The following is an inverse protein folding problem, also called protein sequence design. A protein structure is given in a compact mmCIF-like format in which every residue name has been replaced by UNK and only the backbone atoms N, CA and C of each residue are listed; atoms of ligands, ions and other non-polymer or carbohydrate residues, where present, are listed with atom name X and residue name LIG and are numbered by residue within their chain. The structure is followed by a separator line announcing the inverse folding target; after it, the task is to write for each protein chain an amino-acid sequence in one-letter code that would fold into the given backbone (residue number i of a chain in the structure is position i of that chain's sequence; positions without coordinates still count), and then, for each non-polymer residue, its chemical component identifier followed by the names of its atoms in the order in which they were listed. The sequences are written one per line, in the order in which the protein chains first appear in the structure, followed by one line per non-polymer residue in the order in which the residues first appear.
data_IF_296166008085
#
_entry.id   IF_296166008085
#
_cell.length_a   1.000
_cell.length_b   1.000
_cell.length_c   1.000
_cell.angle_alpha   90.00
_cell.angle_beta   90.00
_cell.angle_gamma   90.00
#
_symmetry.space_group_name_H-M   'P 1'
#
loop_
_entity.id
_entity.type
_entity.pdbx_description
1 polymer ?
#
# COMPACT_ATOMS: atom_id res chain seq x y z
N UNK A 1 -4.64 -6.03 25.95
CA UNK A 1 -4.07 -4.63 25.68
C UNK A 1 -4.82 -4.67 24.01
N UNK A 2 -5.58 -3.40 24.16
CA UNK A 2 -6.66 -3.05 23.05
C UNK A 2 -5.93 -2.61 22.14
N UNK A 3 -5.81 -3.29 20.69
CA UNK A 3 -4.40 -3.27 19.53
C UNK A 3 -5.39 -1.88 18.89
N UNK A 4 -5.37 -0.54 19.20
CA UNK A 4 -5.42 0.49 18.89
C UNK A 4 -5.38 0.43 17.48
N UNK A 5 -6.49 0.56 16.96
CA UNK A 5 -6.70 0.60 15.45
C UNK A 5 -6.27 1.45 14.64
N UNK A 6 -4.76 1.83 14.88
CA UNK A 6 -3.82 2.92 14.05
C UNK A 6 -4.38 2.62 12.69
N UNK A 7 -4.59 4.12 12.32
CA UNK A 7 -5.29 4.44 11.27
C UNK A 7 -4.28 4.46 10.03
N UNK A 8 -3.78 3.97 9.21
CA UNK A 8 -2.90 4.66 8.04
C UNK A 8 -2.47 5.68 7.87
N UNK A 9 -1.48 7.02 8.31
CA UNK A 9 -1.51 8.00 7.76
C UNK A 9 -1.61 8.55 6.57
N UNK A 10 -2.75 9.53 6.16
CA UNK A 10 -2.46 9.78 4.67
C UNK A 10 -1.11 10.30 3.79
N UNK A 11 -0.54 10.82 4.92
CA UNK A 11 0.87 11.14 4.43
C UNK A 11 2.03 10.04 5.27
N UNK A 12 2.90 9.38 4.27
CA UNK A 12 4.06 8.59 4.59
C UNK A 12 4.91 9.83 5.21
N UNK A 13 4.82 10.78 4.91
CA UNK A 13 5.95 11.58 5.89
C UNK A 13 5.93 11.82 7.11
N UNK A 14 4.29 11.63 7.91
CA UNK A 14 4.01 11.86 9.07
C UNK A 14 4.69 10.80 9.76
N UNK A 15 5.09 9.67 9.39
CA UNK A 15 5.62 8.77 9.81
C UNK A 15 6.91 8.68 10.12
N UNK A 16 7.36 8.39 11.81
CA UNK A 16 9.08 9.12 11.61
C UNK A 16 9.67 7.39 12.40
N UNK A 17 8.71 6.64 12.14
CA UNK A 17 9.12 5.08 12.67
C UNK A 17 9.03 4.18 11.61
N UNK A 18 10.29 3.70 11.22
CA UNK A 18 10.90 2.59 10.29
C UNK A 18 9.77 1.55 10.75
N UNK A 19 9.71 0.92 11.71
CA UNK A 19 8.59 -0.48 11.82
C UNK A 19 7.16 -0.41 11.50
N UNK A 20 6.56 1.14 11.34
CA UNK A 20 5.28 1.44 11.30
C UNK A 20 5.52 1.74 9.93
N UNK A 21 6.30 2.61 8.95
CA UNK A 21 6.42 2.67 7.59
C UNK A 21 6.30 1.08 6.69
N UNK A 22 7.05 -0.08 7.53
CA UNK A 22 7.21 -1.74 7.11
C UNK A 22 5.82 -1.73 7.20
N UNK A 23 5.36 -1.74 8.37
CA UNK A 23 4.10 -2.38 8.63
C UNK A 23 2.81 -1.49 7.88
N UNK A 24 2.81 -0.58 6.97
CA UNK A 24 1.74 0.55 6.50
C UNK A 24 2.17 -0.33 4.68
N UNK A 25 3.47 -0.34 4.14
CA UNK A 25 3.87 -1.01 3.47
C UNK A 25 3.49 -2.17 3.02
N UNK A 26 3.12 -3.64 3.95
CA UNK A 26 2.76 -4.76 4.22
C UNK A 26 1.29 -4.64 3.83
N UNK A 27 0.17 -3.71 4.59
CA UNK A 27 -1.14 -3.43 4.49
C UNK A 27 -1.48 -3.27 3.13
N UNK A 28 -0.62 -2.27 2.22
CA UNK A 28 -0.75 -1.85 0.87
C UNK A 28 -0.67 -3.15 0.26
N UNK A 29 0.34 -3.95 -0.04
CA UNK A 29 0.37 -4.49 -0.99
C UNK A 29 -0.65 -5.98 -0.39
N UNK A 30 -0.98 -6.38 0.86
CA UNK A 30 -2.53 -7.00 1.14
C UNK A 30 -3.64 -6.66 -0.08
N UNK A 31 -3.55 -4.90 0.45
CA UNK A 31 -4.95 -4.65 -0.04
C UNK A 31 -4.67 -4.80 -1.82
N UNK A 32 -3.98 -4.56 -2.10
CA UNK A 32 -3.38 -4.46 -3.75
C UNK A 32 -4.06 -5.54 -4.04
N UNK A 33 -3.12 -7.01 -3.35
CA UNK A 33 -3.38 -8.50 -4.08
C UNK A 33 -5.04 -8.95 -3.27
N UNK A 34 -5.87 -8.32 -2.99
CA UNK A 34 -7.43 -8.88 -2.66
C UNK A 34 -7.94 -7.96 -3.62
N UNK A 35 -7.58 -6.57 -4.60
CA UNK A 35 -7.52 -6.06 -5.36
C UNK A 35 -7.82 -6.57 -6.58
N UNK A 36 -6.32 -7.03 -6.77
CA UNK A 36 -5.93 -8.18 -8.06
C UNK A 36 -6.36 -8.91 -8.24
N UNK A 37 -7.21 -9.68 -6.91
CA UNK A 37 -7.78 -10.94 -7.16
C UNK A 37 -8.96 -10.87 -7.40
N UNK A 38 -9.80 -9.74 -6.82
CA UNK A 38 -10.88 -9.39 -7.42
C UNK A 38 -10.77 -8.97 -9.40
N UNK A 39 -9.91 -8.34 -9.54
CA UNK A 39 -9.87 -8.12 -11.29
C UNK A 39 -9.86 -9.59 -11.94
N UNK A 40 -9.76 -10.16 -11.21
CA UNK A 40 -9.03 -11.76 -12.22
C UNK A 40 -10.45 -12.73 -11.94
N UNK A 41 -11.37 -12.15 -11.03
CA UNK A 41 -12.90 -12.84 -11.23
C UNK A 41 -13.40 -12.61 -12.03
N UNK A 42 -13.26 -13.15 -13.15
CA UNK A 42 -13.93 -12.46 -14.64
C UNK A 42 -15.43 -12.15 -14.74
N UNK A 43 -16.15 -12.32 -13.46
CA UNK A 43 -17.91 -12.15 -13.40
C UNK A 43 -17.72 -10.22 -12.91
N UNK A 44 -16.53 -9.88 -12.99
CA UNK A 44 -17.17 -8.10 -12.51
C UNK A 44 -17.10 -7.42 -13.99
N UNK A 45 -18.23 -6.81 -14.02
CA UNK A 45 -18.50 -5.61 -15.37
C UNK A 45 -16.85 -5.04 -15.39
N UNK A 46 -16.93 -4.67 -16.81
CA UNK A 46 -15.78 -3.75 -17.49
C UNK A 46 -15.17 -2.44 -16.00
N UNK A 47 -16.88 -1.48 -16.15
CA UNK A 47 -16.62 -0.50 -14.82
C UNK A 47 -15.95 -0.66 -13.83
N UNK A 48 -16.23 -1.74 -13.19
CA UNK A 48 -15.95 -2.47 -12.08
C UNK A 48 -14.51 -2.51 -11.91
N UNK A 49 -13.76 -3.13 -13.04
CA UNK A 49 -12.50 -3.27 -13.31
C UNK A 49 -11.58 -2.10 -13.57
N UNK A 50 -12.10 -1.11 -13.66
CA UNK A 50 -11.65 0.14 -14.36
C UNK A 50 -11.65 0.93 -12.85
N UNK A 51 -13.05 0.99 -12.16
CA UNK A 51 -12.14 1.59 -11.00
C UNK A 51 -11.58 0.53 -9.58
N UNK A 52 -11.48 -0.28 -9.84
CA UNK A 52 -10.55 -1.63 -9.13
C UNK A 52 -8.89 -1.49 -9.56
N UNK A 53 -8.91 -0.96 -10.34
CA UNK A 53 -7.32 -0.85 -11.20
C UNK A 53 -6.91 0.79 -10.80
N UNK A 54 -8.04 1.86 -10.53
CA UNK A 54 -7.73 3.05 -10.48
C UNK A 54 -7.37 3.01 -8.95
N UNK A 55 -8.01 2.49 -8.24
CA UNK A 55 -7.53 1.88 -6.61
C UNK A 55 -6.47 1.73 -6.65
N UNK A 56 -6.06 0.87 -7.10
CA UNK A 56 -4.47 -0.08 -7.11
C UNK A 56 -3.71 0.69 -7.21
N UNK A 57 -3.88 1.41 -8.53
CA UNK A 57 -2.89 2.54 -9.17
C UNK A 57 -2.39 3.52 -7.91
N UNK A 58 -3.34 4.16 -7.07
CA UNK A 58 -3.69 4.71 -5.74
C UNK A 58 -3.04 4.05 -5.60
N UNK A 59 -3.28 2.71 -4.81
CA UNK A 59 -1.90 2.26 -3.73
C UNK A 59 -0.83 1.70 -4.44
N UNK A 60 -0.89 1.60 -5.35
CA UNK A 60 1.03 2.09 -6.24
C UNK A 60 1.60 2.69 -5.78
N UNK A 61 0.94 3.59 -6.15
CA UNK A 61 1.30 5.26 -5.80
C UNK A 61 2.07 5.57 -4.27
N UNK A 62 0.99 5.01 -2.95
CA UNK A 62 1.48 5.18 -2.37
C UNK A 62 2.22 4.10 -1.31
N UNK A 63 2.35 2.94 -1.87
CA UNK A 63 3.52 2.15 -1.36
C UNK A 63 5.36 3.03 -2.19
N UNK A 64 4.92 3.28 -3.18
CA UNK A 64 5.88 4.27 -3.54
C UNK A 64 6.37 5.05 -2.27
N UNK A 65 5.52 5.58 -1.89
CA UNK A 65 5.99 6.75 -1.06
C UNK A 65 6.47 6.55 0.14
N UNK A 66 5.49 5.45 0.73
CA UNK A 66 6.22 4.63 1.89
C UNK A 66 7.83 4.33 1.43
N UNK A 67 7.87 3.45 0.77
CA UNK A 67 9.55 2.97 0.32
C UNK A 67 10.29 3.72 0.07
N UNK A 68 10.39 4.93 -0.33
CA UNK A 68 10.89 6.23 -0.28
C UNK A 68 10.59 6.99 1.17
N UNK A 69 10.19 6.82 2.10
CA UNK A 69 10.13 6.98 3.60
C UNK A 69 11.03 6.09 3.97
N UNK A 70 10.90 4.62 3.81
CA UNK A 70 11.84 4.09 5.05
C UNK A 70 13.00 3.93 4.38
N UNK A 71 13.22 4.56 3.26
CA UNK A 71 14.95 4.41 2.88
C UNK A 71 15.47 5.69 3.50
N UNK A 72 14.52 7.01 4.06
CA UNK A 72 15.21 8.43 4.32
C UNK A 72 15.11 7.62 6.19
N UNK A 73 14.18 7.55 6.71
CA UNK A 73 14.44 6.39 7.59
C UNK A 73 15.68 5.75 7.84
N UNK A 74 16.44 5.56 7.04
CA UNK A 74 17.49 4.77 7.11
C UNK A 74 17.11 2.72 7.15
N UNK A 75 15.58 2.64 6.28
CA UNK A 75 15.71 1.52 6.50
C UNK A 75 15.86 1.23 4.57
N UNK A 76 15.62 -0.39 4.47
CA UNK A 76 15.75 -1.21 3.37
C UNK A 76 15.14 -0.56 2.43
N UNK A 77 15.95 -0.36 1.22
CA UNK A 77 15.67 0.24 -0.35
C UNK A 77 15.03 -0.86 -1.05
N UNK A 78 13.46 -0.65 -0.93
CA UNK A 78 12.35 -1.30 -1.31
C UNK A 78 12.22 -1.03 -2.89
N UNK A 79 12.74 -0.22 -3.28
CA UNK A 79 12.37 0.43 -4.90
C UNK A 79 12.68 -0.35 -6.00
N UNK A 80 14.44 -0.99 -5.31
CA UNK A 80 15.47 -1.94 -6.47
C UNK A 80 14.60 -3.34 -6.68
N UNK A 81 13.63 -3.69 -6.64
CA UNK A 81 13.44 -5.13 -7.25
C UNK A 81 12.07 -5.07 -7.74
N UNK A 82 12.28 -4.87 -9.36
CA UNK A 82 11.87 -5.07 -9.99
C UNK A 82 12.27 -5.18 -10.94
#
# INVERSE_FOLDING_TARGET
MPHSQERRPFLASECNELPKAEKWRRQIISEISKKVAQIQNAGLGEFKIRDLNDEINKLLREKGHWEVRIKELGGPDYRVRI
#
